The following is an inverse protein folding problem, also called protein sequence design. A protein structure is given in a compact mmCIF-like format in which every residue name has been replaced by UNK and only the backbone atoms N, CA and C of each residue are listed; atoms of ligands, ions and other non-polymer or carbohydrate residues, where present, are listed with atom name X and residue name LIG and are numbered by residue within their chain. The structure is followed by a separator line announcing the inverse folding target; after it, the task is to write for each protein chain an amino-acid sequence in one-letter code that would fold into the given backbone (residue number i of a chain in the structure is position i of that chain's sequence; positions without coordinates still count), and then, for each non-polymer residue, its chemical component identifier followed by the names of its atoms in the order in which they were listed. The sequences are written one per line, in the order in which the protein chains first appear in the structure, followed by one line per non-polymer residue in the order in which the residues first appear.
data_IF_505768307654
#
_entry.id   IF_505768307654
#
_cell.length_a   1.000
_cell.length_b   1.000
_cell.length_c   1.000
_cell.angle_alpha   90.00
_cell.angle_beta   90.00
_cell.angle_gamma   90.00
#
_symmetry.space_group_name_H-M   'P 1'
#
loop_
_entity.id
_entity.type
_entity.pdbx_description
1 polymer ?
#
# COMPACT_ATOMS: atom_id res chain seq x y z
N UNK A 1 -13.71 3.10 -19.70
CA UNK A 1 -13.62 1.82 -18.55
C UNK A 1 -13.87 1.78 -17.19
N UNK A 2 -14.94 0.59 -16.93
CA UNK A 2 -15.29 1.04 -15.80
C UNK A 2 -13.88 1.14 -14.38
N UNK A 3 -13.59 1.78 -13.46
CA UNK A 3 -12.58 1.56 -12.72
C UNK A 3 -12.53 0.08 -12.22
N UNK A 4 -11.15 0.12 -11.93
CA UNK A 4 -10.79 -1.16 -11.53
C UNK A 4 -10.80 -0.97 -9.97
N UNK A 5 -11.34 -1.74 -8.98
CA UNK A 5 -10.94 -1.78 -7.89
C UNK A 5 -9.99 -2.12 -7.38
N UNK A 6 -8.59 -2.25 -7.82
CA UNK A 6 -7.46 -2.06 -7.83
C UNK A 6 -6.82 -0.59 -7.81
N UNK A 7 -7.53 0.46 -7.86
CA UNK A 7 -7.16 1.97 -8.03
C UNK A 7 -8.02 2.49 -6.57
N UNK A 8 -9.10 1.91 -6.45
CA UNK A 8 -9.68 2.87 -5.20
C UNK A 8 -9.54 1.97 -4.20
N UNK A 9 -9.52 2.72 -2.89
CA UNK A 9 -9.12 2.44 -1.39
C UNK A 9 -10.19 1.75 -1.70
N UNK A 10 -10.12 0.42 -0.11
CA UNK A 10 -11.31 -0.90 0.22
C UNK A 10 -12.73 0.14 0.74
N UNK A 11 -12.26 0.93 1.51
CA UNK A 11 -13.39 2.18 1.94
C UNK A 11 -14.50 2.74 0.83
N UNK A 12 -13.87 2.96 -0.14
CA UNK A 12 -14.76 3.18 -1.35
C UNK A 12 -15.05 2.26 -2.60
N UNK A 13 -14.70 0.70 -1.91
CA UNK A 13 -15.50 0.11 -2.70
C UNK A 13 -16.80 0.07 -3.29
N UNK A 14 -17.55 0.20 -4.36
CA UNK A 14 -18.71 -0.44 -4.74
C UNK A 14 -19.19 -1.53 -4.46
N UNK A 15 -20.46 -2.38 -4.42
CA UNK A 15 -20.52 -3.75 -4.29
C UNK A 15 -19.92 -4.31 -5.49
N UNK A 16 -19.87 -3.71 -6.93
CA UNK A 16 -19.19 -4.50 -7.94
C UNK A 16 -17.88 -4.77 -7.77
N UNK A 17 -17.26 -3.78 -7.08
CA UNK A 17 -15.71 -3.65 -7.15
C UNK A 17 -15.35 -5.03 -6.07
N UNK A 18 -16.32 -4.90 -4.98
CA UNK A 18 -16.05 -6.06 -3.95
C UNK A 18 -16.45 -7.63 -4.69
N UNK A 19 -17.14 -7.48 -5.58
CA UNK A 19 -17.21 -8.97 -6.24
C UNK A 19 -16.44 -8.68 -7.11
N UNK A 20 -15.57 -8.00 -7.94
CA UNK A 20 -14.18 -8.25 -8.57
C UNK A 20 -13.19 -8.40 -7.62
N UNK A 21 -13.24 -7.82 -6.11
CA UNK A 21 -12.37 -8.56 -5.61
C UNK A 21 -12.47 -9.53 -5.14
N UNK A 22 -13.01 -10.02 -4.66
CA UNK A 22 -13.75 -11.82 -4.81
C UNK A 22 -13.35 -12.51 -5.49
N UNK A 23 -13.29 -12.58 -6.81
CA UNK A 23 -12.94 -12.93 -8.06
C UNK A 23 -11.45 -12.87 -8.54
N UNK A 24 -11.13 -12.06 -8.14
CA UNK A 24 -9.54 -12.04 -7.40
C UNK A 24 -9.19 -12.79 -7.02
N UNK A 25 -9.31 -13.24 -6.05
CA UNK A 25 -9.19 -14.23 -4.54
C UNK A 25 -9.39 -15.92 -5.04
N UNK A 26 -10.08 -15.98 -5.46
CA UNK A 26 -10.42 -17.34 -6.29
C UNK A 26 -9.68 -17.41 -7.08
N UNK A 27 -9.18 -16.31 -8.18
CA UNK A 27 -8.30 -16.60 -9.08
C UNK A 27 -7.15 -17.07 -9.01
N UNK A 28 -6.41 -15.96 -8.11
CA UNK A 28 -5.25 -15.70 -7.72
C UNK A 28 -4.85 -16.53 -6.64
N UNK A 29 -5.19 -16.94 -5.67
CA UNK A 29 -5.22 -17.92 -4.36
C UNK A 29 -5.72 -18.96 -4.66
N UNK A 30 -6.18 -19.54 -5.34
CA UNK A 30 -6.84 -21.18 -5.67
C UNK A 30 -8.06 -20.94 -4.75
N UNK A 31 -8.08 -20.20 -4.23
CA UNK A 31 -9.66 -20.29 -3.30
C UNK A 31 -10.57 -21.16 -3.95
N UNK A 32 -10.99 -21.91 -3.56
CA UNK A 32 -12.04 -22.73 -4.14
C UNK A 32 -13.59 -21.82 -4.22
N UNK A 33 -13.77 -21.39 -5.65
CA UNK A 33 -14.95 -20.57 -5.38
C UNK A 33 -16.56 -21.42 -4.88
N UNK A 34 -16.60 -22.48 -4.46
CA UNK A 34 -17.76 -22.87 -3.79
C UNK A 34 -17.95 -22.25 -2.35
N UNK A 35 -16.75 -21.95 -1.90
CA UNK A 35 -16.29 -21.53 -0.76
C UNK A 35 -16.98 -20.12 -0.34
N UNK A 36 -16.94 -19.05 -1.55
CA UNK A 36 -16.88 -17.78 -1.22
C UNK A 36 -18.67 -17.25 -1.75
N UNK A 37 -19.46 -17.40 -0.80
CA UNK A 37 -20.66 -17.12 -1.27
C UNK A 37 -20.98 -15.43 -1.30
N UNK A 38 -20.58 -14.99 -2.80
CA UNK A 38 -20.66 -13.63 -3.30
C UNK A 38 -21.91 -13.19 -2.86
N UNK A 39 -23.68 -13.52 -2.59
CA UNK A 39 -24.46 -13.10 -2.01
C UNK A 39 -24.62 -12.44 -0.42
N UNK A 40 -24.03 -13.34 0.10
CA UNK A 40 -23.03 -12.59 1.79
C UNK A 40 -22.59 -11.94 1.80
N UNK A 41 -21.57 -11.39 0.35
CA UNK A 41 -20.80 -10.17 0.61
C UNK A 41 -21.20 -9.34 -0.40
N UNK A 42 -22.52 -9.26 -0.78
CA UNK A 42 -23.11 -8.33 -1.63
C UNK A 42 -23.22 -7.00 -0.47
N UNK A 43 -21.93 -5.91 -0.30
CA UNK A 43 -22.03 -4.98 0.74
C UNK A 43 -21.10 -4.09 -0.05
N UNK A 44 -20.96 -2.70 0.30
CA UNK A 44 -20.26 -1.57 -0.44
C UNK A 44 -18.59 -1.77 0.72
N UNK A 45 -17.80 -1.60 0.14
CA UNK A 45 -16.50 -1.55 0.61
C UNK A 45 -16.27 -1.23 1.71
N UNK A 46 -16.94 0.09 2.23
CA UNK A 46 -17.29 0.70 4.14
C UNK A 46 -17.51 -0.55 4.53
N UNK A 47 -18.61 -1.01 4.36
CA UNK A 47 -19.31 -2.09 5.60
C UNK A 47 -18.46 -3.29 5.41
N UNK A 48 -17.67 -3.85 4.31
CA UNK A 48 -16.74 -4.75 4.14
C UNK A 48 -15.40 -4.44 5.21
N UNK A 49 -15.00 -3.45 5.08
CA UNK A 49 -13.78 -2.90 5.77
C UNK A 49 -13.99 -2.90 7.88
N UNK A 50 -15.47 -2.91 7.90
CA UNK A 50 -15.88 -2.36 9.01
C UNK A 50 -16.69 -3.83 9.41
N UNK A 51 -16.68 -5.74 8.94
CA UNK A 51 -16.74 -6.42 9.46
C UNK A 51 -15.21 -7.13 10.45
N UNK A 52 -15.93 -7.53 11.22
CA UNK A 52 -14.49 -8.66 12.26
C UNK A 52 -14.41 -9.92 10.99
N UNK A 53 -13.01 -10.35 11.72
CA UNK A 53 -12.78 -11.35 11.23
C UNK A 53 -13.85 -12.60 11.63
N UNK A 54 -14.36 -12.56 12.84
CA UNK A 54 -15.64 -13.78 12.92
C UNK A 54 -16.72 -13.62 11.64
N UNK A 55 -17.12 -12.10 11.06
CA UNK A 55 -18.18 -11.83 10.22
C UNK A 55 -17.97 -12.62 9.00
N UNK A 56 -16.13 -12.46 8.43
CA UNK A 56 -15.95 -13.18 7.48
C UNK A 56 -16.04 -14.67 7.50
N UNK A 57 -15.59 -15.23 8.52
CA UNK A 57 -15.42 -16.83 8.66
C UNK A 57 -16.76 -17.37 8.90
N UNK A 58 -17.59 -16.08 9.55
CA UNK A 58 -19.15 -16.68 9.57
C UNK A 58 -20.27 -17.27 7.87
N UNK A 59 -19.31 -16.27 7.23
CA UNK A 59 -19.86 -16.24 5.80
C UNK A 59 -19.17 -16.89 5.03
N UNK A 60 -17.91 -17.36 5.42
CA UNK A 60 -17.57 -18.09 3.99
C UNK A 60 -16.66 -18.81 4.53
N UNK A 61 -16.46 -19.61 5.77
CA UNK A 61 -15.92 -20.95 6.67
C UNK A 61 -14.28 -20.71 6.47
N UNK A 62 -13.74 -21.68 6.73
CA UNK A 62 -12.16 -21.66 6.35
C UNK A 62 -11.78 -20.86 5.59
N UNK A 63 -12.46 -20.50 4.27
CA UNK A 63 -11.89 -19.43 3.35
C UNK A 63 -12.62 -17.88 3.91
N UNK A 64 -13.01 -17.76 4.67
CA UNK A 64 -13.13 -16.15 5.42
C UNK A 64 -12.37 -15.43 5.78
N UNK A 65 -10.81 -16.57 6.76
CA UNK A 65 -10.55 -15.45 7.58
C UNK A 65 -9.13 -15.33 6.55
N UNK A 66 -8.76 -16.01 5.40
CA UNK A 66 -7.99 -15.58 4.18
C UNK A 66 -8.30 -14.36 3.76
N UNK A 67 -9.39 -14.06 3.23
CA UNK A 67 -10.62 -13.11 2.90
C UNK A 67 -10.16 -12.11 3.87
N UNK A 68 -10.27 -11.84 5.33
CA UNK A 68 -10.07 -11.24 5.99
C UNK A 68 -8.55 -10.51 5.99
N UNK A 69 -8.11 -11.53 5.99
CA UNK A 69 -6.26 -10.97 6.20
C UNK A 69 -5.97 -10.62 4.99
N UNK A 70 -6.27 -10.82 3.72
CA UNK A 70 -6.19 -10.25 2.46
C UNK A 70 -6.89 -8.71 2.19
N UNK A 71 -7.97 -8.85 2.56
CA UNK A 71 -8.72 -7.19 2.99
C UNK A 71 -7.64 -6.20 3.73
N UNK A 72 -7.40 -6.70 5.10
CA UNK A 72 -6.41 -6.19 6.00
C UNK A 72 -5.19 -5.88 5.13
N UNK A 73 -4.26 -6.36 4.47
CA UNK A 73 -3.56 -6.35 3.91
C UNK A 73 -3.67 -5.28 2.53
N UNK A 74 -4.55 -5.62 1.91
CA UNK A 74 -5.14 -4.14 1.21
C UNK A 74 -5.00 -3.33 1.45
N UNK A 75 -5.83 -2.96 3.00
CA UNK A 75 -5.99 -1.72 3.62
C UNK A 75 -4.53 -1.06 4.14
N UNK A 76 -3.86 -2.10 4.58
CA UNK A 76 -2.51 -1.56 5.55
C UNK A 76 -1.72 -1.48 4.13
N UNK A 77 -1.73 -2.15 2.64
CA UNK A 77 -0.36 -1.99 2.17
C UNK A 77 -0.38 -1.86 0.79
N UNK A 78 -1.58 -1.70 0.28
CA UNK A 78 -2.57 -1.47 -0.71
C UNK A 78 -2.24 -3.00 -1.71
N UNK A 79 -3.19 -2.91 -2.53
CA UNK A 79 -3.36 -4.09 -3.42
C UNK A 79 -2.16 -4.83 -4.44
N UNK A 80 -0.92 -3.62 -4.62
CA UNK A 80 0.07 -3.85 -4.95
C UNK A 80 1.67 -3.75 -4.35
N UNK A 81 2.38 -4.42 -4.06
CA UNK A 81 3.55 -4.40 -3.36
C UNK A 81 4.19 -3.27 -3.58
N UNK A 82 3.86 -1.90 -2.59
CA UNK A 82 4.10 -0.55 -3.09
C UNK A 82 5.21 -0.02 -3.53
N UNK A 83 5.31 0.59 -4.96
CA UNK A 83 7.06 1.43 -5.15
C UNK A 83 7.77 2.24 -3.67
N UNK A 84 8.88 1.87 -4.03
CA UNK A 84 9.84 2.74 -2.70
C UNK A 84 9.30 4.11 -2.70
N UNK A 85 8.62 5.07 -3.95
CA UNK A 85 8.47 6.34 -3.84
C UNK A 85 7.06 6.23 -2.63
N UNK A 86 6.06 5.20 -2.89
CA UNK A 86 4.70 5.48 -2.74
C UNK A 86 4.99 5.47 -0.89
N UNK A 87 5.78 3.79 -0.48
CA UNK A 87 5.86 3.94 0.63
C UNK A 87 6.67 4.72 1.82
N UNK A 88 7.53 6.07 0.79
CA UNK A 88 8.29 7.07 1.44
C UNK A 88 7.25 8.10 1.84
N UNK A 89 6.35 8.51 1.17
CA UNK A 89 5.29 8.86 0.64
C UNK A 89 4.28 8.66 1.82
N UNK A 90 3.51 7.54 2.16
CA UNK A 90 2.99 7.11 3.41
C UNK A 90 3.45 7.13 4.33
N UNK A 91 4.81 6.91 4.36
CA UNK A 91 5.25 7.12 5.66
C UNK A 91 5.95 8.71 6.24
N UNK A 92 5.39 9.79 5.26
CA UNK A 92 5.95 10.94 5.61
C UNK A 92 4.78 11.71 6.13
N UNK A 93 3.08 10.82 5.61
CA UNK A 93 1.77 11.52 5.87
C UNK A 93 1.14 10.52 6.94
N UNK A 94 2.17 9.36 7.36
CA UNK A 94 1.40 9.00 8.79
C UNK A 94 2.46 9.28 10.41
N UNK A 95 2.47 10.09 10.77
CA UNK A 95 3.43 10.35 12.10
C UNK A 95 3.47 8.99 13.29
N UNK A 96 2.49 8.46 13.25
CA UNK A 96 2.65 7.21 14.30
C UNK A 96 3.84 6.25 13.59
N UNK A 97 3.92 6.00 12.21
CA UNK A 97 4.24 4.67 11.69
C UNK A 97 5.68 5.30 11.44
N UNK A 98 5.87 6.81 11.09
CA UNK A 98 7.52 6.98 11.03
C UNK A 98 8.26 7.30 11.85
N UNK A 99 7.96 7.32 13.13
CA UNK A 99 9.03 7.48 13.88
C UNK A 99 10.15 7.96 13.79
N UNK A 100 9.99 9.47 13.26
CA UNK A 100 11.15 10.60 12.91
C UNK A 100 12.18 9.90 12.19
N UNK A 101 11.99 8.91 10.91
CA UNK A 101 12.95 8.19 9.79
C UNK A 101 12.79 9.53 9.23
N UNK A 102 11.62 9.75 8.61
CA UNK A 102 11.55 10.56 7.32
C UNK A 102 11.40 12.31 8.23
N UNK A 103 11.66 13.44 7.30
CA UNK A 103 10.89 14.97 7.64
C UNK A 103 10.76 15.64 6.22
N UNK A 104 9.47 16.36 6.59
CA UNK A 104 9.29 17.49 5.58
C UNK A 104 10.04 18.31 5.64
N UNK A 105 11.40 19.18 5.07
CA UNK A 105 11.76 20.48 4.40
C UNK A 105 11.48 21.20 4.38
N UNK A 106 10.36 21.30 3.16
CA UNK A 106 9.14 21.90 2.51
C UNK A 106 8.14 21.18 1.94
N UNK A 107 7.09 20.69 2.66
CA UNK A 107 6.40 20.00 2.38
C UNK A 107 5.04 20.69 0.93
N UNK A 108 5.26 22.14 1.09
CA UNK A 108 4.77 22.72 -0.21
C UNK A 108 5.17 22.21 -1.52
N UNK A 109 6.74 22.10 -1.33
CA UNK A 109 7.17 21.93 -3.08
C UNK A 109 7.78 20.43 -2.62
N UNK A 110 7.03 19.47 -1.93
CA UNK A 110 7.94 18.38 -1.95
C UNK A 110 8.84 17.37 -1.64
N UNK A 111 9.77 18.79 -0.77
CA UNK A 111 11.01 18.25 -0.71
C UNK A 111 11.41 17.56 1.33
N UNK A 112 11.66 16.79 0.78
CA UNK A 112 11.76 15.80 2.15
C UNK A 112 13.48 15.03 2.32
N UNK A 113 13.33 14.94 3.90
CA UNK A 113 14.80 14.36 4.41
C UNK A 113 14.71 13.28 5.09
N UNK A 114 15.84 12.30 4.54
CA UNK A 114 15.94 10.88 5.11
C UNK A 114 16.47 11.33 6.46
N UNK A 115 16.14 10.94 7.54
CA UNK A 115 16.83 11.20 8.90
C UNK A 115 17.49 10.17 9.44
N UNK A 116 17.03 9.02 9.61
CA UNK A 116 17.55 7.80 9.85
C UNK A 116 17.33 6.95 8.86
N UNK A 117 18.67 6.62 8.05
CA UNK A 117 18.99 6.17 6.96
C UNK A 117 18.81 4.69 6.63
N UNK A 118 19.22 4.10 8.24
CA UNK A 118 18.76 2.70 8.48
C UNK A 118 17.85 2.05 8.72
N UNK A 119 16.85 2.96 9.90
CA UNK A 119 15.98 2.28 10.19
C UNK A 119 14.59 3.00 8.53
N UNK A 120 14.68 3.37 8.20
CA UNK A 120 14.26 3.56 6.48
C UNK A 120 14.58 2.13 5.25
N UNK A 121 15.67 1.83 5.34
CA UNK A 121 15.63 0.81 4.74
C UNK A 121 15.05 -0.48 5.37
N UNK A 122 15.46 -1.05 6.31
CA UNK A 122 14.91 -1.73 7.85
C UNK A 122 13.23 -1.50 7.32
N UNK A 123 12.67 -1.02 7.55
CA UNK A 123 10.99 -0.84 7.45
C UNK A 123 11.14 -0.92 5.73
N UNK A 124 11.78 -0.79 4.96
CA UNK A 124 11.53 -1.18 3.67
C UNK A 124 11.64 -2.51 3.40
N UNK A 125 13.07 -2.66 4.13
CA UNK A 125 12.99 -4.33 3.87
C UNK A 125 12.24 -5.22 4.36
N UNK A 126 11.35 -4.70 5.45
CA UNK A 126 10.38 -5.52 5.95
C UNK A 126 9.34 -5.52 5.38
N UNK A 127 8.65 -4.28 4.85
CA UNK A 127 7.98 -4.46 3.82
C UNK A 127 8.10 -5.47 2.80
N UNK A 128 9.35 -5.54 2.24
CA UNK A 128 9.79 -6.24 0.38
C UNK A 128 9.93 -7.61 1.24
N UNK A 129 9.94 -8.51 2.63
CA UNK A 129 10.23 -9.68 3.05
C UNK A 129 12.13 -9.78 2.77
N UNK A 130 12.73 -8.26 2.80
CA UNK A 130 14.21 -8.34 2.39
C UNK A 130 14.65 -8.23 3.18
N UNK A 131 15.62 -9.36 4.01
CA UNK A 131 16.48 -8.78 4.87
C UNK A 131 18.01 -8.13 4.59
N UNK A 132 18.34 -8.51 3.13
CA UNK A 132 19.29 -7.96 3.06
C UNK A 132 19.36 -6.39 2.44
N UNK A 133 18.50 -5.66 2.49
CA UNK A 133 18.12 -4.55 2.16
C UNK A 133 19.64 -3.30 2.98
N UNK A 134 19.55 -2.54 2.34
CA UNK A 134 20.63 -1.59 2.91
C UNK A 134 20.16 -0.32 2.39
N UNK A 135 20.58 0.82 3.03
CA UNK A 135 20.10 2.59 2.59
C UNK A 135 21.22 2.32 1.20
N UNK A 136 21.74 1.67 1.31
CA UNK A 136 22.50 1.91 -0.37
C UNK A 136 22.15 1.65 -1.51
N UNK A 137 21.06 0.35 -1.77
CA UNK A 137 20.41 -0.56 -1.90
C UNK A 137 18.98 0.75 -2.30
N UNK A 138 18.80 0.97 -1.12
CA UNK A 138 17.09 2.00 -1.23
C UNK A 138 17.65 2.92 -2.21
N UNK A 139 18.82 4.12 -2.11
CA UNK A 139 18.69 4.84 -2.16
C UNK A 139 19.35 5.04 -3.94
N UNK A 140 19.87 3.90 -3.84
CA UNK A 140 19.74 3.28 -5.76
C UNK A 140 19.10 3.36 -6.53
N UNK A 141 17.67 3.08 -5.65
CA UNK A 141 16.30 2.65 -6.65
C UNK A 141 15.67 3.72 -6.58
N UNK A 142 15.84 4.73 -5.32
CA UNK A 142 15.00 6.33 -5.58
C UNK A 142 16.07 7.25 -6.62
N UNK A 143 17.61 6.75 -6.52
CA UNK A 143 17.96 7.49 -7.69
C UNK A 143 17.82 7.15 -9.12
N UNK A 144 16.98 6.24 -9.29
CA UNK A 144 16.27 5.79 -10.64
C UNK A 144 14.97 6.40 -11.13
N UNK A 145 14.12 6.90 -10.02
CA UNK A 145 12.75 7.98 -10.08
C UNK A 145 13.86 9.53 -11.01
N UNK A 146 14.44 9.61 -10.64
CA UNK A 146 14.96 10.88 -11.14
C UNK A 146 14.61 10.50 -13.14
N UNK A 147 15.03 9.51 -13.52
CA UNK A 147 14.67 9.41 -14.73
C UNK A 147 13.07 9.13 -15.29
N UNK A 148 12.52 8.74 -15.02
CA UNK A 148 10.83 8.53 -14.76
C UNK A 148 10.29 9.93 -14.17
N UNK A 149 10.93 11.04 -12.85
CA UNK A 149 10.31 12.21 -12.52
C UNK A 149 9.38 11.76 -12.17
N UNK A 150 9.62 10.61 -10.94
CA UNK A 150 9.33 10.20 -9.89
C UNK A 150 10.16 10.90 -8.20
N UNK A 151 11.06 11.33 -8.70
CA UNK A 151 11.88 12.51 -8.23
C UNK A 151 12.70 13.07 -8.86
N UNK A 152 12.93 14.49 -8.16
CA UNK A 152 13.69 15.33 -9.09
C UNK A 152 15.02 15.65 -7.59
N UNK A 153 16.11 15.51 -8.86
CA UNK A 153 17.75 15.94 -7.69
C UNK A 153 17.66 17.03 -6.71
N UNK A 154 18.10 16.92 -5.80
CA UNK A 154 18.15 17.84 -4.84
C UNK A 154 19.78 17.30 -4.71
N UNK A 155 20.67 18.66 -4.92
CA UNK A 155 22.02 18.68 -4.08
C UNK A 155 22.18 19.05 -3.07
N UNK A 156 21.52 17.98 -2.09
CA UNK A 156 22.02 18.53 -0.57
C UNK A 156 21.89 16.60 -0.64
N UNK A 157 22.83 16.21 0.78
CA UNK A 157 22.93 14.94 0.82
C UNK A 157 21.58 14.88 1.90
N UNK A 158 21.19 13.15 1.76
CA UNK A 158 19.96 12.80 2.25
C UNK A 158 18.40 13.54 2.17
N UNK A 159 18.59 14.55 1.46
CA UNK A 159 17.27 15.56 0.77
C UNK A 159 17.19 14.95 -0.35
N UNK A 160 15.96 14.39 -0.52
CA UNK A 160 15.19 14.10 -1.96
C UNK A 160 14.08 15.51 -2.62
N UNK A 161 13.36 14.82 -3.16
CA UNK A 161 12.16 16.24 -3.67
C UNK A 161 10.94 15.09 -4.79
N UNK A 162 9.76 14.99 -4.55
CA UNK A 162 8.66 14.41 -5.16
C UNK A 162 9.06 15.21 -6.60
N UNK A 163 8.76 14.43 -7.80
CA UNK A 163 8.36 14.80 -8.58
C UNK A 163 7.36 15.25 -9.12
N UNK A 164 7.36 15.63 -10.78
CA UNK A 164 5.73 15.81 -10.98
C UNK A 164 4.79 14.28 -11.39
N UNK A 165 5.87 13.21 -11.84
CA UNK A 165 5.04 12.30 -11.79
C UNK A 165 4.45 11.62 -10.63
N UNK A 166 5.07 12.11 -8.83
CA UNK A 166 4.43 11.34 -7.73
C UNK A 166 3.67 12.41 -7.41
N UNK A 167 2.40 11.38 -6.74
CA UNK A 167 1.18 11.40 -6.25
C UNK A 167 0.67 11.34 -4.91
N UNK A 168 -0.29 12.22 -4.47
CA UNK A 168 -1.02 12.21 -3.49
C UNK A 168 -0.33 12.42 -2.04
N UNK A 169 0.84 13.12 -2.60
CA UNK A 169 2.26 13.93 -1.22
C UNK A 169 1.98 15.45 -0.77
N UNK A 170 0.89 15.78 -1.11
CA UNK A 170 0.26 17.01 -1.39
C UNK A 170 -0.42 16.87 0.26
#
# INVERSE_FOLDING_TARGET
VPSQWTSVLPEHWSKDHVCEWLQYCCDNYKLDATCIPFPQFNVTGHQLCSMTKEDFTEAAGACGHYLYSLLQDIRTHGLHNPHLWEFIRDLLLSPEDNHGTLDWEDQEQGIFRVVKSEALAQLWGQRKRNNRMNYEKLSRAMRHYYKTGILERVDRRLVYKFGKNAYGWH
#
